data_IF_542238359090
#
_entry.id   IF_542238359090
#
_cell.length_a   1.000
_cell.length_b   1.000
_cell.length_c   1.000
_cell.angle_alpha   90.00
_cell.angle_beta   90.00
_cell.angle_gamma   90.00
#
_symmetry.space_group_name_H-M   'P 1'
#
loop_
_entity.id
_entity.type
_entity.pdbx_description
1 polymer ?
#
# COMPACT_ATOMS: atom_id res chain seq x y z
N UNK A 1 -20.79 0.07 -9.26
CA UNK A 1 -19.55 -0.97 -8.81
C UNK A 1 -18.49 0.59 -8.05
N UNK A 2 -18.76 0.38 -7.18
CA UNK A 2 -17.60 1.55 -6.56
C UNK A 2 -16.12 1.40 -6.85
N UNK A 3 -15.37 1.68 -7.67
CA UNK A 3 -13.56 1.25 -8.43
C UNK A 3 -12.90 2.42 -7.77
N UNK A 4 -11.75 2.20 -6.84
CA UNK A 4 -11.14 3.56 -6.60
C UNK A 4 -9.65 2.74 -7.16
N UNK A 5 -8.96 3.74 -7.43
CA UNK A 5 -7.58 3.39 -7.93
C UNK A 5 -6.91 4.32 -7.31
N UNK A 6 -5.65 3.89 -6.81
CA UNK A 6 -4.56 4.52 -6.10
C UNK A 6 -2.96 4.39 -6.64
N UNK A 7 -2.77 5.45 -6.36
CA UNK A 7 -0.72 5.57 -6.11
C UNK A 7 -0.37 5.60 -5.21
N UNK A 8 0.77 5.00 -4.81
CA UNK A 8 1.09 5.07 -3.54
C UNK A 8 2.90 5.39 -4.14
N UNK A 9 3.37 6.02 -2.93
CA UNK A 9 5.15 5.89 -3.00
C UNK A 9 5.26 5.68 -1.13
N UNK A 10 6.38 4.20 -1.60
CA UNK A 10 6.49 3.24 -0.07
C UNK A 10 8.17 3.51 -0.35
N UNK A 11 8.48 2.99 1.18
CA UNK A 11 9.57 3.03 1.51
C UNK A 11 10.22 1.31 2.24
N UNK A 12 10.91 0.80 1.91
CA UNK A 12 11.34 -0.34 2.39
C UNK A 12 12.21 -0.32 3.73
N UNK A 13 12.32 -0.67 4.74
CA UNK A 13 13.53 0.00 5.93
C UNK A 13 13.32 -1.85 5.89
N UNK A 14 14.41 -2.17 6.04
CA UNK A 14 14.89 -3.95 6.32
C UNK A 14 15.95 -3.85 6.91
N UNK A 15 16.24 -3.67 8.32
CA UNK A 15 17.32 -3.99 9.12
C UNK A 15 17.99 -2.01 9.18
N UNK A 16 19.42 -2.31 9.35
CA UNK A 16 19.61 -0.56 9.75
C UNK A 16 20.22 -0.43 8.44
N UNK A 17 20.21 -0.58 7.53
CA UNK A 17 21.10 -0.36 6.51
C UNK A 17 20.88 -0.26 5.26
N UNK A 18 19.51 -1.27 5.37
CA UNK A 18 19.06 -1.09 3.49
C UNK A 18 17.68 -0.37 3.58
N UNK A 19 17.49 0.56 2.71
CA UNK A 19 16.28 1.48 2.61
C UNK A 19 16.04 1.38 0.96
N UNK A 20 14.59 0.87 1.00
CA UNK A 20 13.98 0.92 -0.85
C UNK A 20 13.06 2.08 -1.21
N UNK A 21 13.42 2.52 -1.95
CA UNK A 21 12.32 3.48 -2.73
C UNK A 21 10.91 2.57 -3.83
N UNK A 22 10.13 2.72 -3.77
CA UNK A 22 9.53 2.71 -4.81
C UNK A 22 8.00 3.08 -4.87
N UNK A 23 7.28 2.91 -5.89
CA UNK A 23 5.78 3.47 -6.48
C UNK A 23 5.22 2.12 -6.75
N UNK A 24 3.84 1.93 -6.41
CA UNK A 24 2.99 1.08 -6.71
C UNK A 24 1.64 1.61 -6.85
N UNK A 25 0.80 0.67 -7.67
CA UNK A 25 -0.85 1.03 -7.69
C UNK A 25 -1.80 0.06 -6.65
N UNK A 26 -3.06 0.03 -6.84
CA UNK A 26 -4.15 -0.29 -6.26
C UNK A 26 -5.18 0.18 -6.56
N UNK A 27 -6.06 -1.45 -6.89
CA UNK A 27 -7.81 -1.07 -7.44
C UNK A 27 -8.42 -1.58 -6.10
N UNK A 28 -9.04 -1.09 -5.32
CA UNK A 28 -9.99 -1.02 -4.39
C UNK A 28 -11.50 -0.67 -4.75
N UNK A 29 -12.45 -1.87 -4.30
CA UNK A 29 -13.51 -2.21 -4.88
C UNK A 29 -13.98 -2.56 -3.45
N UNK A 30 -14.77 -2.06 -2.83
CA UNK A 30 -15.62 -2.27 -1.48
C UNK A 30 -16.83 -3.35 -2.11
N UNK A 31 -17.14 -4.27 -1.53
CA UNK A 31 -18.27 -4.59 -1.77
C UNK A 31 -19.41 -3.47 -2.06
N UNK A 32 -19.60 -2.60 -0.85
CA UNK A 32 -20.59 -1.93 -0.47
C UNK A 32 -19.60 -0.70 -0.30
N UNK A 33 -20.03 0.40 -1.25
CA UNK A 33 -19.58 2.26 -0.76
C UNK A 33 -19.19 2.35 0.54
N UNK A 34 -20.21 1.81 1.61
CA UNK A 34 -20.74 2.37 2.75
C UNK A 34 -19.28 1.24 3.72
N UNK A 35 -18.48 0.60 3.12
CA UNK A 35 -17.64 -0.04 3.98
C UNK A 35 -16.38 0.39 3.32
N UNK A 36 -16.11 1.43 2.82
CA UNK A 36 -15.08 2.07 2.21
C UNK A 36 -13.59 2.47 3.41
N UNK A 37 -13.14 1.73 3.62
CA UNK A 37 -11.92 2.13 4.59
C UNK A 37 -10.97 2.54 4.16
N UNK A 38 -10.52 3.62 4.47
CA UNK A 38 -8.58 4.05 4.37
C UNK A 38 -7.86 3.20 5.11
N UNK A 39 -8.19 3.58 6.49
CA UNK A 39 -6.97 1.61 6.84
C UNK A 39 -6.97 0.48 6.56
N UNK A 40 -8.02 0.01 5.37
CA UNK A 40 -7.75 -1.37 4.47
C UNK A 40 -6.67 -0.93 3.39
N UNK A 41 -6.94 0.52 3.37
CA UNK A 41 -6.22 0.40 1.39
C UNK A 41 -4.78 0.69 2.49
N UNK A 42 -4.03 0.77 3.11
CA UNK A 42 -3.05 1.50 3.47
C UNK A 42 -2.21 0.09 3.91
N UNK A 43 -3.51 -0.97 4.80
CA UNK A 43 -2.85 -1.91 5.05
C UNK A 43 -2.76 -3.03 4.02
N UNK A 44 -3.63 -3.13 3.22
CA UNK A 44 -3.61 -3.68 1.64
C UNK A 44 -2.00 -3.37 0.43
N UNK A 45 -1.88 -2.28 0.46
CA UNK A 45 -0.71 -1.65 0.10
C UNK A 45 0.39 -2.08 0.65
N UNK A 46 0.73 -2.12 2.15
CA UNK A 46 1.99 -2.81 2.89
C UNK A 46 1.94 -4.25 2.52
N UNK A 47 0.66 -5.09 2.53
CA UNK A 47 1.00 -6.35 2.66
C UNK A 47 1.44 -6.57 1.05
N UNK A 48 0.84 -6.27 -0.13
CA UNK A 48 1.63 -6.04 -1.78
C UNK A 48 2.34 -5.37 -1.32
N UNK A 49 3.08 -4.95 -0.84
CA UNK A 49 4.49 -4.38 -1.27
C UNK A 49 5.42 -5.21 -0.60
N UNK A 50 5.07 -5.74 0.51
CA UNK A 50 5.78 -7.01 1.68
C UNK A 50 5.88 -8.14 0.46
N UNK A 51 4.90 -8.44 0.16
CA UNK A 51 4.53 -10.23 -0.93
C UNK A 51 5.84 -9.67 -2.20
N UNK A 52 5.80 -8.29 -2.80
CA UNK A 52 6.53 -8.31 -3.90
C UNK A 52 8.02 -8.15 -3.70
N UNK A 53 8.33 -7.63 -2.61
CA UNK A 53 9.86 -7.55 -2.14
C UNK A 53 10.05 -8.69 -1.46
N UNK A 54 9.52 -9.56 -0.63
CA UNK A 54 9.39 -10.63 0.02
C UNK A 54 10.15 -10.27 1.52
N UNK A 55 9.48 -8.86 1.90
CA UNK A 55 10.13 -8.55 3.50
C UNK A 55 8.63 -8.80 4.07
N UNK A 56 9.07 -8.25 5.70
CA UNK A 56 7.60 -8.51 6.41
C UNK A 56 6.71 -6.28 6.17
N UNK A 57 6.02 -7.02 6.47
CA UNK A 57 5.30 -5.49 6.01
C UNK A 57 5.43 -4.55 6.95
N UNK A 58 5.57 -5.00 8.35
CA UNK A 58 5.85 -3.99 9.20
C UNK A 58 6.99 -2.61 8.75
N UNK A 59 8.24 -3.39 7.37
CA UNK A 59 9.03 -2.89 7.26
C UNK A 59 8.78 -1.69 6.16
N UNK A 60 7.40 -1.98 5.57
CA UNK A 60 6.95 -1.04 4.93
C UNK A 60 6.17 -0.16 5.36
N UNK A 61 6.41 1.20 4.65
CA UNK A 61 6.01 2.66 4.83
C UNK A 61 4.89 3.01 3.68
N UNK A 62 4.13 3.41 3.78
CA UNK A 62 3.49 4.41 2.87
C UNK A 62 3.65 5.90 2.90
N UNK A 63 4.65 6.49 1.90
CA UNK A 63 5.03 7.48 2.56
C UNK A 63 4.19 8.59 1.36
N UNK A 64 3.59 8.25 0.49
CA UNK A 64 2.23 9.28 0.30
C UNK A 64 1.29 8.46 -0.60
N UNK A 65 0.10 8.65 -0.81
CA UNK A 65 -0.70 8.09 -1.32
C UNK A 65 -2.12 9.17 -1.77
N UNK A 66 -2.27 9.28 -3.49
CA UNK A 66 -2.87 9.45 -4.38
C UNK A 66 -3.96 9.07 -4.87
N UNK A 67 -5.23 9.38 -4.87
CA UNK A 67 -6.39 8.68 -5.57
C UNK A 67 -6.35 9.27 -7.03
N UNK A 68 -6.36 8.01 -8.12
CA UNK A 68 -6.40 8.42 -9.30
C UNK A 68 -7.78 9.12 -9.72
#
# INVERSE_FOLDING_TARGET
MNRYCYFADYEIMAGHRYRTWGQTTLVYQPADPEDFDPAEIIATLRQQVADTHGVHRSDVRIRALSKL
#
